data_IF_106295465332
#
_entry.id   IF_106295465332
#
_cell.length_a   1.000
_cell.length_b   1.000
_cell.length_c   1.000
_cell.angle_alpha   90.00
_cell.angle_beta   90.00
_cell.angle_gamma   90.00
#
_symmetry.space_group_name_H-M   'P 1'
#
loop_
_entity.id
_entity.type
_entity.pdbx_description
1 polymer ?
#
# COMPACT_ATOMS: atom_id res chain seq x y z
N UNK A 1 -7.87 7.83 -11.66
CA UNK A 1 -6.97 8.10 -10.24
C UNK A 1 -6.46 7.29 -9.56
N UNK A 2 -4.99 7.38 -9.65
CA UNK A 2 -3.90 6.81 -9.55
C UNK A 2 -2.83 7.10 -8.01
N UNK A 3 -2.99 6.53 -7.58
CA UNK A 3 -2.76 6.64 -6.09
C UNK A 3 -1.16 5.79 -5.18
N UNK A 4 -0.16 6.11 -4.99
CA UNK A 4 1.00 5.77 -5.39
C UNK A 4 1.25 5.93 -3.96
N UNK A 5 1.55 4.65 -2.82
CA UNK A 5 1.71 4.55 -1.65
C UNK A 5 3.68 4.10 -1.34
N UNK A 6 4.50 4.94 -1.01
CA UNK A 6 5.89 4.51 -0.59
C UNK A 6 6.31 4.36 0.65
N UNK A 7 6.88 3.16 1.33
CA UNK A 7 6.81 2.82 2.57
C UNK A 7 8.51 2.76 2.82
N UNK A 8 9.15 3.05 3.59
CA UNK A 8 10.55 2.89 3.48
C UNK A 8 11.09 1.90 4.45
N UNK A 9 10.01 1.34 5.44
CA UNK A 9 10.79 1.03 6.93
C UNK A 9 10.21 -0.64 6.97
N UNK A 10 8.95 -0.64 7.81
CA UNK A 10 8.34 -1.94 7.78
C UNK A 10 7.22 -1.99 6.79
N UNK A 11 6.24 -1.63 6.55
CA UNK A 11 5.60 -1.57 5.64
C UNK A 11 4.10 -1.11 6.26
N UNK A 12 4.41 -1.10 7.60
CA UNK A 12 2.99 -1.11 8.70
C UNK A 12 1.62 -0.02 8.40
N UNK A 13 2.63 1.11 7.85
CA UNK A 13 2.05 2.61 8.16
C UNK A 13 1.14 2.49 6.32
N UNK A 14 2.20 1.85 5.47
CA UNK A 14 2.01 1.90 4.15
C UNK A 14 0.37 0.83 3.99
N UNK A 15 0.91 -0.26 4.14
CA UNK A 15 -0.16 -1.68 4.56
C UNK A 15 -1.33 -1.07 5.06
N UNK A 16 -1.80 -0.01 6.20
CA UNK A 16 -2.99 0.22 7.08
C UNK A 16 -3.42 0.95 5.79
N UNK A 17 -2.81 2.38 5.13
CA UNK A 17 -3.42 3.23 3.97
C UNK A 17 -3.67 2.37 3.29
N UNK A 18 -3.14 1.43 2.63
CA UNK A 18 -3.43 0.40 1.77
C UNK A 18 -4.86 -0.28 1.91
N UNK A 19 -4.65 -0.71 3.10
CA UNK A 19 -5.95 -1.18 3.66
C UNK A 19 -7.28 -0.44 3.73
N UNK A 20 -7.07 0.77 4.23
CA UNK A 20 -8.18 1.52 4.26
C UNK A 20 -8.78 2.26 2.96
N UNK A 21 -7.66 2.29 2.07
CA UNK A 21 -7.85 2.78 0.55
C UNK A 21 -9.01 1.87 0.22
N UNK A 22 -8.61 0.74 0.15
CA UNK A 22 -9.71 -0.55 -0.63
C UNK A 22 -10.73 -0.99 0.11
N UNK A 23 -10.74 -0.44 1.64
CA UNK A 23 -11.94 -0.64 2.50
C UNK A 23 -13.36 0.54 2.19
N UNK A 24 -12.83 1.96 1.22
CA UNK A 24 -13.23 2.92 0.96
C UNK A 24 -14.08 2.86 -0.71
N UNK A 25 -13.65 1.83 -1.49
CA UNK A 25 -14.22 1.51 -2.25
C UNK A 25 -13.66 2.21 -3.41
N UNK A 26 -12.88 3.10 -3.29
CA UNK A 26 -12.61 4.06 -4.43
C UNK A 26 -12.27 3.30 -5.82
N UNK A 27 -12.88 4.12 -6.61
CA UNK A 27 -12.27 3.62 -8.01
C UNK A 27 -11.13 4.05 -8.90
N UNK A 28 -9.73 3.58 -7.94
CA UNK A 28 -8.75 4.05 -8.00
C UNK A 28 -7.85 2.89 -8.27
N UNK A 29 -6.56 3.41 -8.86
CA UNK A 29 -5.79 2.39 -9.82
C UNK A 29 -4.83 2.64 -8.09
N UNK A 30 -4.11 1.62 -7.39
CA UNK A 30 -3.31 1.55 -5.95
C UNK A 30 -2.22 0.93 -6.21
N UNK A 31 -0.86 1.88 -6.56
CA UNK A 31 0.43 1.18 -6.48
C UNK A 31 1.18 1.69 -5.22
N UNK A 32 2.00 0.15 -4.56
CA UNK A 32 2.82 0.57 -3.58
C UNK A 32 4.29 0.28 -3.99
N UNK A 33 4.87 1.11 -3.30
CA UNK A 33 6.50 1.31 -3.33
C UNK A 33 7.13 0.64 -2.32
N UNK A 34 7.71 -0.11 -1.76
CA UNK A 34 8.57 -0.65 -0.96
C UNK A 34 9.81 -0.59 -1.25
N UNK A 35 10.89 0.24 -0.03
CA UNK A 35 11.89 0.52 -0.54
C UNK A 35 12.95 -0.64 0.29
N UNK A 36 12.23 -1.64 0.57
CA UNK A 36 13.01 -3.12 0.89
C UNK A 36 12.12 -3.95 0.83
N UNK A 37 12.20 -5.61 0.69
CA UNK A 37 11.15 -6.66 0.74
C UNK A 37 10.09 -6.73 1.52
N UNK A 38 10.27 -6.19 3.03
CA UNK A 38 9.59 -6.58 4.31
C UNK A 38 8.26 -5.12 3.91
N UNK A 39 8.66 -4.24 3.43
CA UNK A 39 7.13 -2.91 3.30
C UNK A 39 7.31 -3.43 2.12
N UNK A 40 7.16 -4.00 0.63
CA UNK A 40 6.69 -4.23 -0.15
C UNK A 40 5.66 -5.74 -0.13
N UNK A 41 6.20 -6.45 0.91
CA UNK A 41 5.72 -7.51 1.19
C UNK A 41 4.49 -7.20 1.70
N UNK A 42 4.49 -6.34 2.73
CA UNK A 42 3.14 -5.92 3.66
C UNK A 42 2.19 -5.27 2.89
N UNK A 43 2.44 -4.14 2.10
CA UNK A 43 1.95 -3.44 1.29
C UNK A 43 1.06 -4.44 0.27
N UNK A 44 1.43 -5.44 0.28
CA UNK A 44 1.00 -6.32 -1.40
C UNK A 44 0.24 -7.69 -0.87
N UNK A 45 0.12 -7.79 1.27
CA UNK A 45 -0.65 -8.28 1.16
C UNK A 45 -1.67 -7.66 1.70
N UNK A 46 -1.92 -6.35 1.61
CA UNK A 46 -3.01 -5.47 2.15
C UNK A 46 -3.74 -5.14 1.04
N UNK A 47 -3.28 -5.46 -0.27
CA UNK A 47 -4.17 -5.71 -1.11
C UNK A 47 -3.85 -4.40 -2.10
N UNK A 48 -2.53 -3.94 -2.08
CA UNK A 48 -2.02 -3.17 -3.31
C UNK A 48 -1.43 -3.97 -4.77
#
# INVERSE_FOLDING_TARGET
>A
MKLVVIDGQSGRTGALLVERVRAAGLPLELLAVGTNAIATAAMMKAGA
#
